data_IF_840409003111
#
_entry.id   IF_840409003111
#
_cell.length_a   1.000
_cell.length_b   1.000
_cell.length_c   1.000
_cell.angle_alpha   90.00
_cell.angle_beta   90.00
_cell.angle_gamma   90.00
#
_symmetry.space_group_name_H-M   'P 1'
#
loop_
_entity.id
_entity.type
_entity.pdbx_description
1 polymer ?
#
# COMPACT_ATOMS: atom_id res chain seq x y z
N UNK A 1 -17.82 12.31 2.31
CA UNK A 1 -16.44 12.30 1.35
C UNK A 1 -15.86 12.07 2.08
N UNK A 2 -15.86 12.93 3.96
CA UNK A 2 -14.54 13.11 4.22
C UNK A 2 -14.01 11.37 4.69
N UNK A 3 -14.45 10.83 5.22
CA UNK A 3 -14.33 9.33 5.67
C UNK A 3 -12.90 8.44 4.49
N UNK A 4 -13.49 8.50 3.49
CA UNK A 4 -12.48 7.98 2.48
C UNK A 4 -11.10 8.88 2.29
N UNK A 5 -11.18 9.81 2.65
CA UNK A 5 -9.71 10.72 2.33
C UNK A 5 -9.10 10.15 3.74
N UNK A 6 -9.95 9.65 4.83
CA UNK A 6 -8.54 9.44 6.31
C UNK A 6 -8.11 8.04 5.73
N UNK A 7 -8.81 7.33 5.08
CA UNK A 7 -8.24 5.60 5.35
C UNK A 7 -7.17 6.04 4.23
N UNK A 8 -7.31 6.67 3.07
CA UNK A 8 -6.35 6.92 2.16
C UNK A 8 -5.02 7.60 2.54
N UNK A 9 -5.28 9.40 3.50
CA UNK A 9 -4.21 9.31 4.26
C UNK A 9 -3.73 7.94 5.49
N UNK A 10 -4.27 7.91 5.94
CA UNK A 10 -3.53 6.84 7.23
C UNK A 10 -2.70 5.64 6.35
N UNK A 11 -2.79 5.36 5.21
CA UNK A 11 -2.25 4.11 4.36
C UNK A 11 -0.53 5.10 3.81
N UNK A 12 -0.81 6.20 3.51
CA UNK A 12 -0.01 7.07 3.06
C UNK A 12 1.28 7.07 4.51
N UNK A 13 0.30 7.72 5.67
CA UNK A 13 0.95 7.81 6.62
C UNK A 13 1.69 6.65 7.50
N UNK A 14 1.19 5.60 7.68
CA UNK A 14 1.78 4.43 7.95
C UNK A 14 3.27 4.13 7.29
N UNK A 15 3.15 4.46 5.80
CA UNK A 15 3.94 3.77 5.03
C UNK A 15 4.99 4.75 5.08
N UNK A 16 4.93 6.22 5.21
CA UNK A 16 6.06 7.13 5.90
C UNK A 16 6.72 6.63 6.91
N UNK A 17 6.02 6.48 8.24
CA UNK A 17 6.41 6.10 9.24
C UNK A 17 7.26 4.74 8.66
N UNK A 18 7.37 3.68 8.14
CA UNK A 18 7.75 2.28 8.34
C UNK A 18 9.07 3.10 7.49
N UNK A 19 9.15 3.92 6.46
CA UNK A 19 10.08 4.21 5.76
C UNK A 19 11.50 4.48 6.63
N UNK A 20 10.47 5.62 7.54
CA UNK A 20 11.15 6.59 8.57
C UNK A 20 12.88 5.44 9.38
N UNK A 21 11.75 5.10 9.99
CA UNK A 21 11.66 4.07 10.94
C UNK A 21 12.87 3.01 10.48
N UNK A 22 13.24 2.65 9.38
CA UNK A 22 14.26 1.82 9.25
C UNK A 22 14.20 2.12 7.67
N UNK A 23 15.89 3.37 7.73
CA UNK A 23 16.05 3.73 5.91
C UNK A 23 16.53 2.43 5.06
N UNK A 24 17.06 1.48 5.47
CA UNK A 24 17.60 0.65 4.44
C UNK A 24 16.34 -0.09 3.69
N UNK A 25 15.12 0.05 4.32
CA UNK A 25 13.50 -0.63 3.55
C UNK A 25 13.53 0.27 2.41
N UNK A 26 13.89 -0.74 1.18
CA UNK A 26 13.37 -0.04 -0.04
C UNK A 26 11.50 -0.11 -0.61
N UNK A 27 11.15 -1.47 0.15
CA UNK A 27 10.30 -1.53 -0.12
C UNK A 27 9.11 -2.12 0.68
N UNK A 28 8.05 -1.14 0.84
CA UNK A 28 7.05 -2.28 1.58
C UNK A 28 5.85 -3.02 0.52
N UNK A 29 5.22 -4.20 1.76
CA UNK A 29 4.72 -5.06 0.83
C UNK A 29 2.96 -5.31 1.92
N UNK A 30 2.33 -5.59 0.76
CA UNK A 30 1.09 -5.92 1.70
C UNK A 30 0.46 -7.28 1.10
N UNK A 31 -0.51 -8.11 1.98
CA UNK A 31 -0.99 -9.07 0.98
C UNK A 31 -2.53 -9.09 1.62
N UNK A 32 -3.36 -8.49 0.89
CA UNK A 32 -4.38 -8.30 1.37
C UNK A 32 -5.46 -9.22 0.24
N UNK A 33 -7.00 -9.39 0.50
CA UNK A 33 -7.53 -10.41 -0.43
C UNK A 33 -7.54 -9.63 -2.03
N UNK A 34 -7.76 -10.25 -2.59
CA UNK A 34 -8.13 -9.80 -4.08
C UNK A 34 -9.35 -9.19 -4.29
N UNK A 35 -10.47 -9.79 -3.68
CA UNK A 35 -11.74 -8.97 -3.88
C UNK A 35 -12.36 -7.44 -2.84
N UNK A 36 -11.01 -7.45 -2.42
CA UNK A 36 -10.77 -5.95 -1.28
C UNK A 36 -10.63 -4.51 -2.42
N UNK A 37 -12.01 -4.57 -3.22
CA UNK A 37 -11.92 -3.30 -3.53
C UNK A 37 -11.95 -1.97 -3.16
N UNK A 38 -12.21 -1.82 -2.16
CA UNK A 38 -12.15 -0.50 -1.88
C UNK A 38 -10.79 -0.70 -0.33
N UNK A 39 -10.05 -1.36 -0.26
CA UNK A 39 -8.59 -1.08 0.08
C UNK A 39 -7.84 -0.68 -0.86
N UNK A 40 -7.50 -1.36 -1.70
CA UNK A 40 -6.70 -1.19 -3.28
C UNK A 40 -7.28 0.50 -3.22
N UNK A 41 -8.24 1.18 -3.76
CA UNK A 41 -8.33 2.67 -4.22
C UNK A 41 -7.54 3.47 -2.86
N UNK A 42 -7.52 2.80 -1.40
CA UNK A 42 -6.52 3.78 -0.53
C UNK A 42 -5.08 3.61 -0.81
N UNK A 43 -4.68 2.10 -1.40
CA UNK A 43 -3.61 2.01 -1.32
C UNK A 43 -3.02 2.77 -2.67
N UNK A 44 -3.44 2.69 -3.54
CA UNK A 44 -2.81 3.68 -4.65
C UNK A 44 -3.00 4.42 -4.65
N UNK A 45 -3.43 5.45 -3.59
CA UNK A 45 -3.27 6.96 -3.39
C UNK A 45 -2.02 7.11 -2.33
N UNK A 46 -1.36 5.23 -1.77
CA UNK A 46 -0.04 5.41 -1.06
C UNK A 46 0.78 5.24 -1.96
N UNK A 47 1.24 4.72 -3.28
CA UNK A 47 1.53 4.60 -4.07
C UNK A 47 2.27 2.87 -4.52
N UNK A 48 1.11 2.21 -3.58
CA UNK A 48 1.61 0.72 -4.13
C UNK A 48 1.01 -0.16 -5.35
N UNK A 49 1.16 -0.59 -5.91
CA UNK A 49 1.33 -1.02 -7.50
C UNK A 49 0.40 -2.48 -6.62
N UNK A 50 0.34 -2.99 -7.76
CA UNK A 50 -0.18 -4.73 -8.04
C UNK A 50 1.40 -5.38 -8.78
N UNK A 51 1.60 -6.28 -7.84
CA UNK A 51 2.99 -7.22 -8.33
C UNK A 51 2.14 -8.59 -8.95
N UNK A 52 1.67 -9.19 -8.03
CA UNK A 52 0.96 -10.61 -8.53
C UNK A 52 -0.56 -10.91 -7.64
N UNK A 53 -0.91 -11.63 -7.87
CA UNK A 53 -1.99 -12.62 -7.40
C UNK A 53 -2.11 -13.58 -7.38
N UNK A 54 -1.91 -14.70 -6.13
CA UNK A 54 -1.86 -16.12 -6.01
C UNK A 54 -2.91 -16.63 -5.00
N UNK A 55 -3.17 -17.63 -5.03
CA UNK A 55 -4.60 -18.10 -4.75
C UNK A 55 -3.99 -19.01 -3.27
N UNK A 56 -3.97 -18.63 -2.03
CA UNK A 56 -4.10 -19.22 -0.82
C UNK A 56 -5.17 -20.37 -0.66
N UNK A 57 -4.83 -21.80 0.29
CA UNK A 57 -5.79 -22.27 0.32
C UNK A 57 -7.10 -21.88 0.50
N UNK A 58 -7.29 -20.58 1.51
CA UNK A 58 -8.04 -20.31 2.33
C UNK A 58 -8.80 -18.83 1.66
N UNK A 59 -7.94 -18.09 0.88
CA UNK A 59 -7.91 -16.89 0.28
C UNK A 59 -7.31 -16.24 -1.17
N UNK A 60 -7.74 -15.80 -1.94
CA UNK A 60 -7.04 -15.18 -3.06
C UNK A 60 -6.19 -14.15 -2.69
N UNK A 61 -5.26 -13.52 -3.01
CA UNK A 61 -4.48 -12.43 -2.76
C UNK A 61 -4.01 -11.58 -4.02
N UNK A 62 -3.47 -10.72 -3.28
CA UNK A 62 -2.70 -10.00 -4.61
C UNK A 62 -2.21 -9.17 -3.49
N UNK A 63 -0.75 -9.04 -3.86
CA UNK A 63 0.02 -8.80 -3.37
C UNK A 63 0.30 -7.37 -4.18
N UNK A 64 0.86 -6.44 -3.35
CA UNK A 64 0.89 -4.60 -3.61
C UNK A 64 2.29 -4.10 -2.65
N UNK A 65 3.17 -3.63 -3.87
CA UNK A 65 3.98 -3.66 -3.17
C UNK A 65 4.41 -1.58 -3.29
N UNK A 66 4.86 -0.89 -2.61
CA UNK A 66 5.44 0.76 -2.62
C UNK A 66 6.63 0.32 -2.64
N UNK A 67 7.61 1.37 -3.44
CA UNK A 67 8.67 1.37 -3.82
C UNK A 67 8.98 2.69 -3.17
N UNK A 68 10.69 3.03 -2.07
CA UNK A 68 10.82 4.07 -1.54
C UNK A 68 11.33 5.06 -2.44
N UNK A 69 11.28 4.88 -3.54
CA UNK A 69 12.33 6.27 -4.42
C UNK A 69 10.58 6.65 -4.58
N UNK A 70 9.76 5.86 -5.17
CA UNK A 70 8.43 6.19 -5.95
C UNK A 70 7.60 7.04 -4.92
N UNK A 71 7.45 6.36 -3.48
CA UNK A 71 6.64 6.87 -2.63
C UNK A 71 7.08 8.29 -1.94
N UNK A 72 8.74 8.89 -2.02
CA UNK A 72 9.06 10.20 -1.85
C UNK A 72 8.74 10.94 -2.83
N UNK A 73 8.72 10.53 -4.32
CA UNK A 73 9.01 11.24 -5.58
C UNK A 73 7.31 11.52 -6.14
N UNK A 74 6.54 10.70 -5.67
CA UNK A 74 4.95 10.42 -6.24
C UNK A 74 3.96 10.96 -5.32
N UNK A 75 4.46 10.64 -4.20
CA UNK A 75 2.97 10.50 -2.94
C UNK A 75 3.21 12.02 -1.99
N UNK A 76 4.58 12.44 -2.30
CA UNK A 76 5.24 13.34 -1.20
C UNK A 76 4.21 14.10 0.11
N UNK A 77 4.65 13.08 1.57
CA UNK A 77 3.55 13.67 2.74
C UNK A 77 4.71 14.90 3.10
#
# INVERSE_FOLDING_TARGET
MARRALCAKLAARLTHYLLLDEPRTQHTVLEPRADNQRLFKHLDAAGYVTIKEFDFPHKRSRLVMANRHNFFSEVGL
#
